data_IF_393335919244
#
_entry.id   IF_393335919244
#
_cell.length_a   1.000
_cell.length_b   1.000
_cell.length_c   1.000
_cell.angle_alpha   90.00
_cell.angle_beta   90.00
_cell.angle_gamma   90.00
#
_symmetry.space_group_name_H-M   'P 1'
#
loop_
_entity.id
_entity.type
_entity.pdbx_description
1 polymer ?
#
# COMPACT_ATOMS: atom_id res chain seq x y z
N UNK A 1 -17.74 -34.39 11.64
CA UNK A 1 -19.34 -34.19 11.01
C UNK A 1 -18.88 -33.41 10.20
N UNK A 2 -19.63 -33.41 9.05
CA UNK A 2 -18.97 -32.24 7.31
C UNK A 2 -19.70 -30.59 7.82
N UNK A 3 -19.18 -29.75 8.27
CA UNK A 3 -19.02 -28.80 8.50
C UNK A 3 -19.89 -27.64 7.51
N UNK A 4 -21.14 -28.11 7.80
CA UNK A 4 -21.95 -27.17 6.77
C UNK A 4 -21.90 -25.47 6.79
N UNK A 5 -21.97 -24.90 5.74
CA UNK A 5 -21.76 -23.68 5.32
C UNK A 5 -22.67 -22.66 4.85
N UNK A 6 -23.34 -21.43 5.27
CA UNK A 6 -24.55 -20.95 4.56
C UNK A 6 -24.02 -19.98 3.78
N UNK A 7 -23.75 -20.41 2.17
CA UNK A 7 -23.48 -19.85 1.15
C UNK A 7 -23.37 -18.69 0.56
N UNK A 8 -24.49 -17.35 1.38
CA UNK A 8 -24.65 -15.87 1.62
C UNK A 8 -23.88 -15.26 2.19
N UNK A 9 -23.71 -16.06 3.72
CA UNK A 9 -22.46 -15.33 4.70
C UNK A 9 -21.17 -15.68 4.17
N UNK A 10 -20.56 -16.70 3.52
CA UNK A 10 -19.56 -17.08 2.90
C UNK A 10 -19.19 -16.17 1.96
N UNK A 11 -20.19 -15.36 0.58
CA UNK A 11 -20.29 -14.55 -0.24
C UNK A 11 -20.26 -13.29 0.43
N UNK A 12 -20.67 -12.75 1.76
CA UNK A 12 -20.80 -11.97 2.61
C UNK A 12 -19.36 -11.50 3.12
N UNK A 13 -19.29 -12.91 3.75
CA UNK A 13 -17.32 -12.35 4.35
C UNK A 13 -15.85 -12.49 3.52
N UNK A 14 -16.78 -12.46 2.27
CA UNK A 14 -15.74 -12.20 1.29
C UNK A 14 -15.94 -10.75 0.42
N UNK A 15 -17.08 -9.81 0.31
CA UNK A 15 -17.79 -9.27 0.31
C UNK A 15 -16.51 -8.04 1.48
N UNK A 16 -16.79 -8.40 2.04
CA UNK A 16 -16.46 -7.56 3.34
C UNK A 16 -14.89 -6.90 3.38
N UNK A 17 -14.05 -8.43 3.22
CA UNK A 17 -12.95 -8.81 3.33
C UNK A 17 -12.37 -7.87 2.13
N UNK A 18 -13.08 -8.05 1.03
CA UNK A 18 -12.62 -7.13 -0.65
C UNK A 18 -12.58 -6.14 -0.28
N UNK A 19 -14.03 -4.86 0.05
CA UNK A 19 -14.00 -3.74 0.10
C UNK A 19 -13.79 -2.95 1.44
N UNK A 20 -13.02 -3.78 2.36
CA UNK A 20 -12.22 -3.27 3.31
C UNK A 20 -10.55 -3.03 3.20
N UNK A 21 -10.45 -4.68 2.34
CA UNK A 21 -9.46 -4.45 1.95
C UNK A 21 -8.82 -3.25 1.44
N UNK A 22 -9.34 -3.00 0.26
CA UNK A 22 -9.76 -1.92 -0.88
C UNK A 22 -9.22 -1.03 -0.63
N UNK A 23 -10.43 -0.38 0.94
CA UNK A 23 -10.08 1.17 1.36
C UNK A 23 -8.98 1.33 2.33
N UNK A 24 -8.50 0.00 2.89
CA UNK A 24 -7.28 0.50 3.37
C UNK A 24 -6.14 0.32 2.99
N UNK A 25 -5.77 -0.39 1.64
CA UNK A 25 -4.93 -0.40 1.28
C UNK A 25 -4.99 0.89 -0.58
N UNK A 26 -6.20 1.75 -0.59
CA UNK A 26 -5.88 2.85 -0.93
C UNK A 26 -5.61 4.25 0.07
N UNK A 27 -6.11 3.76 1.69
CA UNK A 27 -5.16 4.60 2.15
C UNK A 27 -4.00 5.03 2.58
N UNK A 28 -3.44 3.25 2.01
CA UNK A 28 -1.93 3.53 2.51
C UNK A 28 -0.96 3.65 1.39
N UNK A 29 -1.50 3.79 -0.39
CA UNK A 29 -0.79 4.19 -0.87
C UNK A 29 -0.58 5.84 -0.81
N UNK A 30 -1.35 6.89 0.02
CA UNK A 30 -1.66 7.97 0.21
C UNK A 30 -0.27 8.46 1.27
N UNK A 31 0.04 7.48 2.32
CA UNK A 31 0.83 7.66 3.42
C UNK A 31 2.30 7.92 2.96
N UNK A 32 2.76 7.35 1.74
CA UNK A 32 4.21 8.10 0.96
C UNK A 32 4.37 9.90 0.63
N UNK A 33 3.55 10.25 0.04
CA UNK A 33 3.41 11.55 0.35
C UNK A 33 2.92 12.86 1.23
N UNK A 34 2.50 12.25 2.17
CA UNK A 34 1.87 12.51 3.19
C UNK A 34 2.63 12.78 3.94
N UNK A 35 2.59 13.92 4.86
CA UNK A 35 3.65 14.96 6.22
C UNK A 35 2.91 15.08 7.28
N UNK A 36 3.15 15.29 8.39
CA UNK A 36 2.81 15.67 9.89
C UNK A 36 1.44 14.73 9.96
N UNK A 37 0.64 15.81 10.54
CA UNK A 37 -0.91 14.95 11.04
C UNK A 37 -1.23 14.16 10.00
N UNK A 38 -1.18 14.49 8.58
CA UNK A 38 -2.14 13.69 7.36
C UNK A 38 -1.36 12.60 7.39
N UNK A 39 -0.18 12.53 7.46
CA UNK A 39 0.52 11.01 7.40
C UNK A 39 0.21 10.31 8.48
N UNK A 40 -0.13 10.62 10.02
CA UNK A 40 -0.13 9.70 10.79
C UNK A 40 -2.04 9.65 11.01
N UNK A 41 -2.77 10.48 10.26
CA UNK A 41 -4.35 10.10 10.03
C UNK A 41 -4.35 9.14 8.96
N UNK A 42 -3.48 9.18 8.13
CA UNK A 42 -3.60 8.33 6.99
C UNK A 42 -3.10 6.50 7.29
N UNK A 43 -2.11 6.38 7.65
CA UNK A 43 -1.75 5.42 8.90
C UNK A 43 -2.54 4.51 9.72
N UNK A 44 -3.38 5.16 10.64
CA UNK A 44 -4.76 5.18 11.59
C UNK A 44 -5.61 4.48 10.63
N UNK A 45 -6.11 5.47 9.48
CA UNK A 45 -7.80 4.98 8.75
C UNK A 45 -7.07 3.72 8.17
N UNK A 46 -5.92 3.66 7.50
CA UNK A 46 -5.80 2.17 6.91
C UNK A 46 -5.64 1.28 7.83
N UNK A 47 -4.75 1.31 8.68
CA UNK A 47 -4.64 0.17 9.67
C UNK A 47 -6.23 -0.14 10.36
N UNK A 48 -6.93 0.71 10.66
CA UNK A 48 -8.34 0.89 11.25
C UNK A 48 -9.26 -0.20 9.84
N UNK A 49 -9.07 0.26 8.75
CA UNK A 49 -9.62 -0.02 7.65
C UNK A 49 -9.67 -1.68 7.35
N UNK A 50 -8.51 -1.91 7.20
CA UNK A 50 -7.63 -3.18 6.90
C UNK A 50 -7.98 -4.16 8.18
N UNK A 51 -7.82 -3.81 9.71
CA UNK A 51 -8.32 -4.91 10.74
C UNK A 51 -9.99 -4.99 10.43
N UNK A 52 -10.56 -3.49 10.05
CA UNK A 52 -12.09 -4.13 10.15
C UNK A 52 -11.88 -4.91 9.53
N UNK A 53 -11.54 -4.95 8.04
CA UNK A 53 -11.86 -6.19 6.82
C UNK A 53 -11.49 -7.52 6.95
N UNK A 54 -10.43 -8.09 8.13
CA UNK A 54 -9.76 -9.13 8.77
C UNK A 54 -10.92 -9.27 9.47
N UNK A 55 -11.06 -8.70 10.92
CA UNK A 55 -12.04 -9.00 11.79
C UNK A 55 -13.69 -8.92 11.17
N UNK A 56 -14.40 -7.86 10.55
CA UNK A 56 -15.44 -8.38 9.88
C UNK A 56 -15.71 -9.66 9.24
N UNK A 57 -14.63 -9.93 8.47
CA UNK A 57 -14.95 -11.21 7.60
C UNK A 57 -14.40 -12.38 8.75
N UNK A 58 -14.02 -12.71 9.53
CA UNK A 58 -13.45 -13.48 10.74
C UNK A 58 -14.97 -13.86 11.17
N UNK A 59 -15.49 -12.87 11.56
CA UNK A 59 -17.01 -13.06 12.31
C UNK A 59 -18.01 -13.50 11.32
N UNK A 60 -17.75 -12.80 10.43
CA UNK A 60 -19.67 -13.32 9.60
C UNK A 60 -18.48 -14.82 8.99
N UNK A 61 -17.56 -14.79 8.69
CA UNK A 61 -17.33 -16.44 8.53
C UNK A 61 -17.34 -17.35 9.27
N UNK A 62 -17.10 -17.01 10.85
CA UNK A 62 -17.48 -18.12 11.92
C UNK A 62 -18.96 -18.13 11.66
N UNK A 63 -20.12 -16.63 11.34
CA UNK A 63 -21.39 -16.97 11.64
C UNK A 63 -21.98 -17.78 10.14
N UNK A 64 -20.96 -17.84 9.28
CA UNK A 64 -21.62 -19.13 8.08
C UNK A 64 -21.56 -20.30 8.59
N UNK A 65 -21.04 -20.46 9.53
CA UNK A 65 -20.92 -22.12 10.01
C UNK A 65 -22.11 -22.09 10.61
N UNK A 66 -22.67 -23.37 10.05
CA UNK A 66 -23.98 -23.75 10.79
C UNK A 66 -23.65 -24.85 12.28
N UNK A 67 -23.76 -24.21 13.13
CA UNK A 67 -22.94 -24.85 14.39
C UNK A 67 -24.89 -25.05 15.30
N UNK A 68 -24.66 -26.35 15.97
CA UNK A 68 -25.50 -27.10 16.49
C UNK A 68 -26.41 -26.48 17.78
N UNK A 69 -25.82 -25.36 18.15
CA UNK A 69 -25.92 -24.66 19.00
C UNK A 69 -26.09 -22.85 19.04
N UNK A 70 -26.63 -22.27 19.63
CA UNK A 70 -26.81 -20.67 19.38
C UNK A 70 -24.89 -20.36 19.55
N UNK A 71 -24.83 -19.39 18.89
CA UNK A 71 -23.13 -19.31 19.48
C UNK A 71 -23.33 -17.56 20.17
N UNK A 72 -22.67 -17.63 20.82
CA UNK A 72 -22.48 -17.39 22.13
C UNK A 72 -21.29 -16.52 22.73
N UNK A 73 -20.76 -15.46 22.00
CA UNK A 73 -19.59 -14.62 21.56
C UNK A 73 -18.97 -13.76 22.72
N UNK A 74 -17.97 -13.87 23.07
CA UNK A 74 -17.74 -13.50 24.24
C UNK A 74 -16.91 -11.66 23.83
N UNK A 75 -17.77 -10.70 24.55
CA UNK A 75 -17.14 -9.31 24.41
C UNK A 75 -15.85 -8.61 24.47
N UNK A 76 -14.68 -9.36 25.52
CA UNK A 76 -13.73 -8.79 25.67
C UNK A 76 -12.77 -9.56 24.56
N UNK A 77 -12.33 -10.73 24.67
CA UNK A 77 -11.84 -11.59 23.36
C UNK A 77 -12.20 -11.32 21.80
N UNK A 78 -13.49 -10.83 21.49
CA UNK A 78 -13.80 -9.95 20.14
C UNK A 78 -13.13 -8.91 20.41
N UNK A 79 -12.92 -7.99 21.21
CA UNK A 79 -12.66 -6.25 21.16
C UNK A 79 -10.90 -6.71 21.06
N UNK A 80 -10.58 -7.44 22.00
CA UNK A 80 -9.22 -7.73 22.74
C UNK A 80 -8.59 -8.40 21.26
N UNK A 81 -9.23 -9.22 20.15
CA UNK A 81 -8.78 -9.56 18.85
C UNK A 81 -8.59 -8.56 17.91
N UNK A 82 -9.43 -7.43 18.12
CA UNK A 82 -10.04 -6.67 17.00
C UNK A 82 -8.63 -5.21 17.28
N UNK A 83 -8.78 -5.21 18.77
CA UNK A 83 -7.24 -4.07 19.22
C UNK A 83 -6.43 -4.38 18.49
N UNK A 84 -5.90 -5.96 19.08
CA UNK A 84 -4.50 -7.01 18.68
C UNK A 84 -4.28 -6.46 17.10
N UNK A 85 -4.87 -7.26 15.85
CA UNK A 85 -5.42 -6.83 14.68
C UNK A 85 -4.93 -5.40 14.23
N UNK A 86 -5.34 -4.30 14.77
CA UNK A 86 -5.23 -3.11 14.65
C UNK A 86 -3.98 -2.44 14.94
N UNK A 87 -3.47 -3.05 16.06
CA UNK A 87 -1.64 -2.71 16.24
C UNK A 87 -0.70 -3.27 15.62
N UNK A 88 -1.17 -4.49 15.28
CA UNK A 88 0.08 -5.02 14.38
C UNK A 88 -0.32 -5.06 12.95
N UNK A 89 -1.38 -4.90 12.60
CA UNK A 89 -1.60 -4.38 11.39
C UNK A 89 -1.04 -2.98 10.82
N UNK A 90 -1.39 -2.20 11.77
CA UNK A 90 -0.68 -0.59 11.77
C UNK A 90 0.80 -0.76 11.49
N UNK A 91 1.33 -1.81 12.37
CA UNK A 91 2.78 -1.96 12.23
C UNK A 91 3.58 -2.23 10.40
N UNK A 92 2.31 -3.37 10.25
CA UNK A 92 2.67 -3.66 8.53
C UNK A 92 2.34 -2.43 8.15
N UNK A 93 1.59 -1.81 8.12
CA UNK A 93 1.22 -0.36 7.45
C UNK A 93 2.55 0.55 7.15
N UNK A 94 2.96 0.70 8.61
CA UNK A 94 3.87 1.40 8.98
C UNK A 94 5.33 1.45 7.77
N UNK A 95 5.23 -0.43 7.95
CA UNK A 95 6.80 -0.80 7.22
C UNK A 95 6.48 -0.40 6.13
N UNK A 96 5.57 -0.04 5.10
CA UNK A 96 5.27 0.17 3.49
C UNK A 96 4.89 1.53 3.40
N UNK A 97 4.87 2.18 4.63
CA UNK A 97 4.53 3.84 4.13
C UNK A 97 5.83 4.26 3.21
N UNK A 98 6.70 4.32 3.11
CA UNK A 98 7.76 4.58 2.53
C UNK A 98 7.69 4.92 0.77
N UNK A 99 7.85 5.53 0.17
CA UNK A 99 7.53 6.04 -1.41
C UNK A 99 8.46 4.59 -2.19
N UNK A 100 9.07 3.97 -2.09
CA UNK A 100 9.91 2.98 -2.22
C UNK A 100 10.15 2.05 -1.51
N UNK A 101 9.76 0.62 -1.19
CA UNK A 101 9.64 -0.50 -0.63
C UNK A 101 10.72 -1.37 -0.75
N UNK A 102 12.11 -1.41 -0.25
CA UNK A 102 13.20 -2.31 -0.18
C UNK A 102 12.31 -3.97 -0.11
N UNK A 103 12.67 -4.77 -0.55
CA UNK A 103 12.57 -6.51 -0.40
C UNK A 103 12.35 -6.69 1.13
N UNK A 104 13.36 -6.54 1.72
CA UNK A 104 13.66 -6.47 3.42
C UNK A 104 12.32 -5.90 4.17
N UNK A 105 11.77 -4.83 3.81
CA UNK A 105 10.93 -4.07 4.38
C UNK A 105 9.16 -4.86 3.94
N UNK A 106 9.45 -5.50 2.69
CA UNK A 106 8.32 -6.00 2.24
C UNK A 106 8.23 -7.13 2.76
N UNK A 107 9.31 -8.25 3.08
CA UNK A 107 8.92 -9.49 4.31
C UNK A 107 8.32 -9.18 5.36
N UNK A 108 9.00 -7.90 6.05
CA UNK A 108 8.88 -8.01 7.49
C UNK A 108 7.62 -7.40 7.75
N UNK A 109 7.00 -6.45 6.95
CA UNK A 109 5.35 -5.83 6.33
C UNK A 109 4.43 -7.61 5.92
N UNK A 110 4.67 -8.12 5.43
CA UNK A 110 4.52 -9.45 4.89
C UNK A 110 4.24 -10.45 6.50
N UNK A 111 5.28 -10.31 7.21
CA UNK A 111 5.45 -11.31 8.24
C UNK A 111 4.51 -10.46 9.74
N UNK A 112 4.46 -9.53 9.64
CA UNK A 112 3.09 -8.36 10.56
C UNK A 112 2.18 -8.45 10.45
N UNK A 113 1.76 -8.51 9.01
CA UNK A 113 0.29 -8.03 8.88
C UNK A 113 -0.16 -9.97 8.27
N UNK A 114 0.38 -11.36 8.36
CA UNK A 114 -0.13 -12.55 7.79
C UNK A 114 0.18 -12.87 9.49
N UNK A 115 0.74 -12.45 10.61
CA UNK A 115 1.06 -13.02 12.00
C UNK A 115 -0.28 -12.38 12.59
N UNK A 116 -0.15 -10.68 12.12
CA UNK A 116 -1.49 -10.10 13.00
C UNK A 116 -3.10 -11.00 12.14
N UNK A 117 -3.15 -11.09 11.48
CA UNK A 117 -4.31 -11.89 10.93
C UNK A 117 -4.45 -13.54 11.49
N UNK A 118 -3.49 -13.94 11.51
CA UNK A 118 -3.40 -15.13 12.49
C UNK A 118 -3.87 -15.05 14.28
N UNK A 119 -3.11 -14.28 14.32
CA UNK A 119 -3.12 -14.38 16.06
C UNK A 119 -4.76 -13.51 16.29
N UNK A 120 -4.99 -12.64 15.21
CA UNK A 120 -6.43 -12.01 15.44
C UNK A 120 -7.35 -13.75 15.04
N UNK A 121 -7.12 -14.14 14.44
CA UNK A 121 -8.39 -15.28 14.04
C UNK A 121 -7.82 -16.24 15.24
N UNK A 122 -7.28 -16.71 15.84
CA UNK A 122 -6.87 -17.67 16.80
C UNK A 122 -7.69 -16.80 18.64
N UNK A 123 -7.38 -15.77 18.34
CA UNK A 123 -8.24 -14.53 19.59
C UNK A 123 -9.41 -14.22 19.19
N UNK A 124 -9.45 -14.21 18.08
CA UNK A 124 -11.58 -14.13 17.75
C UNK A 124 -12.10 -15.29 18.01
N UNK A 125 -11.62 -16.70 17.86
CA UNK A 125 -11.88 -17.95 18.22
C UNK A 125 -12.13 -18.32 19.94
N UNK A 126 -11.43 -17.80 20.78
CA UNK A 126 -11.58 -17.60 22.01
C UNK A 126 -12.92 -17.07 22.39
N UNK A 127 -13.44 -16.20 21.60
CA UNK A 127 -14.84 -15.96 22.12
C UNK A 127 -16.37 -16.76 21.54
N UNK A 128 -15.73 -17.72 21.08
CA UNK A 128 -16.60 -18.83 21.22
C UNK A 128 -16.28 -19.96 22.53
N UNK A 129 -15.56 -19.98 23.59
CA UNK A 129 -15.17 -20.52 24.27
C UNK A 129 -16.40 -21.06 25.63
N UNK A 130 -16.96 -19.83 25.60
CA UNK A 130 -18.29 -19.70 26.43
C UNK A 130 -19.28 -21.08 25.69
N UNK A 131 -19.12 -21.44 25.07
CA UNK A 131 -20.37 -22.68 24.45
C UNK A 131 -19.55 -24.04 24.17
N UNK A 132 -18.06 -23.76 23.69
CA UNK A 132 -17.54 -24.66 23.34
C UNK A 132 -15.95 -25.10 23.60
N UNK A 133 -15.60 -26.17 24.21
CA UNK A 133 -13.95 -26.65 23.86
C UNK A 133 -13.63 -26.35 22.27
N UNK A 134 -12.30 -25.72 22.19
CA UNK A 134 -11.99 -26.01 20.86
C UNK A 134 -10.77 -26.22 20.46
N UNK A 135 -11.04 -27.73 20.08
CA UNK A 135 -9.48 -28.42 19.24
C UNK A 135 -8.71 -27.44 18.18
N UNK A 136 -7.41 -27.56 18.03
CA UNK A 136 -7.16 -27.10 16.88
C UNK A 136 -5.77 -28.35 16.41
N UNK A 137 -6.10 -28.76 15.28
CA UNK A 137 -4.73 -29.11 14.28
C UNK A 137 -3.81 -28.40 14.23
N UNK A 138 -2.15 -28.31 14.67
CA UNK A 138 -1.36 -27.93 14.11
C UNK A 138 -0.34 -28.02 13.02
N UNK A 139 -1.03 -28.84 11.69
CA UNK A 139 -1.04 -28.52 10.57
C UNK A 139 -1.90 -27.81 10.05
N UNK A 140 -3.11 -28.12 9.82
CA UNK A 140 -4.13 -27.01 9.32
C UNK A 140 -3.47 -25.81 10.03
N UNK A 141 -3.43 -25.40 11.26
CA UNK A 141 -2.93 -23.87 11.69
C UNK A 141 -1.79 -24.07 11.21
N UNK A 142 -0.94 -24.19 10.96
CA UNK A 142 0.58 -23.93 9.96
C UNK A 142 0.23 -23.92 8.26
N UNK A 143 0.01 -24.13 7.89
CA UNK A 143 -1.13 -23.85 6.55
C UNK A 143 -1.64 -22.83 6.21
N UNK A 144 -2.52 -22.91 7.31
CA UNK A 144 -3.23 -21.54 7.29
C UNK A 144 -2.26 -20.49 7.15
N UNK A 145 -1.32 -20.39 8.41
CA UNK A 145 -0.73 -19.69 8.88
C UNK A 145 0.43 -18.44 7.64
N UNK A 146 1.19 -20.01 6.56
CA UNK A 146 1.45 -19.89 5.92
C UNK A 146 0.77 -19.26 4.77
N UNK A 147 -0.52 -19.74 4.36
CA UNK A 147 -1.11 -19.19 3.59
C UNK A 147 -2.10 -17.27 3.41
N UNK A 148 -1.72 -17.08 5.11
CA UNK A 148 -2.36 -15.96 5.51
C UNK A 148 -0.84 -14.84 5.27
N UNK A 149 0.45 -15.27 5.71
CA UNK A 149 1.54 -14.41 5.62
C UNK A 149 1.76 -14.61 3.88
N UNK A 150 2.08 -15.73 2.53
CA UNK A 150 2.16 -15.75 1.81
C UNK A 150 1.03 -14.53 0.69
N UNK A 151 -0.19 -14.48 1.24
CA UNK A 151 -1.11 -14.05 0.52
C UNK A 151 -0.65 -12.28 0.88
N UNK A 152 -0.54 -11.78 2.23
CA UNK A 152 -0.01 -10.54 2.81
C UNK A 152 1.13 -10.17 2.01
N UNK A 153 1.97 -11.29 1.86
CA UNK A 153 3.14 -10.71 1.14
C UNK A 153 2.70 -10.27 -0.37
N UNK A 154 2.08 -11.36 -1.02
CA UNK A 154 1.72 -10.98 -2.75
C UNK A 154 0.56 -9.82 -2.54
N UNK A 155 0.04 -9.68 -1.99
CA UNK A 155 -0.89 -8.59 -1.65
C UNK A 155 -0.12 -7.38 -1.66
N UNK A 156 0.35 -7.37 -0.41
CA UNK A 156 1.63 -5.92 -0.58
C UNK A 156 2.98 -5.90 -1.47
N UNK A 157 3.55 -6.58 -2.07
CA UNK A 157 3.81 -6.80 -3.48
C UNK A 157 3.73 -5.93 -4.26
N UNK A 158 2.03 -6.63 -4.96
CA UNK A 158 1.52 -6.23 -5.45
C UNK A 158 0.79 -4.26 -5.69
N UNK A 159 0.50 -3.83 -4.05
CA UNK A 159 0.12 -2.77 -4.16
C UNK A 159 1.74 -1.62 -4.09
N UNK A 160 2.84 -2.06 -3.16
CA UNK A 160 3.48 -1.07 -3.05
C UNK A 160 4.44 -1.56 -3.72
N UNK A 161 5.51 -2.58 -4.03
CA UNK A 161 6.81 -3.19 -4.92
C UNK A 161 6.94 -2.44 -6.05
N UNK A 162 7.83 -2.15 -6.34
CA UNK A 162 8.94 -0.99 -7.15
C UNK A 162 8.43 -1.39 -8.53
N UNK A 163 8.51 -2.64 -8.55
CA UNK A 163 8.71 -3.67 -9.91
C UNK A 163 7.05 -4.66 -10.27
N UNK A 164 6.30 -4.06 -9.62
CA UNK A 164 4.74 -4.95 -9.24
C UNK A 164 4.38 -3.99 -10.46
N UNK A 165 2.97 -4.77 -10.89
CA UNK A 165 1.80 -3.94 -11.55
C UNK A 165 0.81 -3.40 -10.97
N UNK A 166 1.24 -2.13 -10.45
CA UNK A 166 0.45 -1.75 -9.37
C UNK A 166 -0.91 -1.44 -9.01
N UNK A 167 -1.47 -2.75 -9.30
CA UNK A 167 -2.90 -3.02 -9.68
C UNK A 167 -3.53 -2.63 -8.00
N UNK A 168 -4.51 -1.60 -7.43
CA UNK A 168 -5.16 -1.52 -6.33
C UNK A 168 -5.89 -2.61 -6.12
N UNK A 169 -7.53 -3.12 -7.23
CA UNK A 169 -8.19 -3.77 -6.64
C UNK A 169 -7.34 -5.14 -6.94
N UNK A 170 -6.75 -5.83 -7.50
CA UNK A 170 -6.23 -6.87 -7.29
C UNK A 170 -5.38 -7.02 -5.86
N UNK A 171 -4.51 -6.18 -5.46
CA UNK A 171 -4.15 -6.21 -4.34
C UNK A 171 -5.20 -6.50 -3.22
N UNK A 172 -5.94 -5.80 -3.21
CA UNK A 172 -7.11 -5.84 -2.78
C UNK A 172 -7.86 -7.42 -2.84
N UNK A 173 -7.88 -8.03 -3.77
CA UNK A 173 -8.63 -9.37 -4.09
C UNK A 173 -7.89 -10.47 -3.99
N UNK A 174 -6.50 -10.13 -3.81
CA UNK A 174 -5.96 -11.06 -3.32
C UNK A 174 -5.78 -11.22 -1.94
N UNK A 175 -5.72 -10.34 -1.05
CA UNK A 175 -5.64 -10.06 0.32
C UNK A 175 -6.54 -10.80 0.83
N UNK A 176 -7.82 -10.15 0.31
CA UNK A 176 -9.16 -10.24 0.97
C UNK A 176 -9.60 -12.19 0.43
N UNK A 177 -8.98 -12.53 -0.55
CA UNK A 177 -9.28 -14.05 -0.74
C UNK A 177 -8.07 -14.90 0.54
N UNK A 178 -6.85 -14.09 0.02
CA UNK A 178 -5.87 -14.43 1.14
C UNK A 178 -6.18 -14.78 2.74
N UNK A 179 -7.32 -13.67 2.98
CA UNK A 179 -7.65 -13.65 4.64
C UNK A 179 -8.66 -14.96 4.88
N UNK A 180 -9.76 -14.70 4.13
CA UNK A 180 -10.59 -15.96 3.69
C UNK A 180 -10.11 -17.40 3.68
N UNK A 181 -9.31 -17.44 2.88
CA UNK A 181 -8.58 -18.90 2.51
C UNK A 181 -7.64 -19.42 3.80
N UNK A 182 -7.10 -18.51 4.31
CA UNK A 182 -6.59 -18.18 5.56
C UNK A 182 -7.50 -18.86 6.84
N UNK A 183 -8.91 -18.32 6.63
CA UNK A 183 -9.97 -18.47 7.86
C UNK A 183 -10.15 -19.81 7.80
N UNK A 184 -10.66 -20.42 6.39
CA UNK A 184 -11.11 -21.26 6.20
C UNK A 184 -10.70 -22.39 6.22
N UNK A 185 -8.99 -22.61 6.33
CA UNK A 185 -8.37 -23.52 6.57
C UNK A 185 -8.02 -24.03 7.91
N UNK A 186 -7.58 -22.78 8.33
CA UNK A 186 -7.81 -22.88 10.22
C UNK A 186 -9.26 -23.10 10.61
N UNK A 187 -10.79 -22.95 10.47
CA UNK A 187 -11.67 -23.68 10.59
C UNK A 187 -11.81 -25.64 10.40
N UNK A 188 -11.30 -25.85 9.16
CA UNK A 188 -11.26 -27.26 8.65
C UNK A 188 -10.66 -27.79 9.51
N UNK A 189 -9.47 -27.53 10.06
CA UNK A 189 -8.52 -28.18 11.57
C UNK A 189 -9.45 -27.94 12.67
N UNK A 190 -10.16 -27.35 12.92
CA UNK A 190 -10.70 -26.83 14.00
C UNK A 190 -11.99 -27.75 14.58
N UNK A 191 -11.63 -28.56 16.12
CA UNK A 191 -12.59 -29.27 16.26
C UNK A 191 -13.72 -28.13 17.86
N UNK A 192 -14.83 -28.29 17.29
CA UNK A 192 -15.84 -27.53 18.14
C UNK A 192 -16.63 -28.75 19.43
N UNK A 193 -16.56 -28.89 20.41
CA UNK A 193 -16.94 -29.66 21.35
C UNK A 193 -17.78 -28.86 22.34
N UNK A 194 -19.30 -29.05 22.09
CA UNK A 194 -20.32 -28.19 22.89
C UNK A 194 -19.71 -28.24 24.75
N UNK A 195 -20.17 -27.95 25.32
CA UNK A 195 -20.12 -28.20 27.26
C UNK A 195 -21.59 -28.41 26.74
N UNK A 196 -21.64 -29.56 28.12
CA UNK A 196 -22.87 -30.80 28.75
C UNK A 196 -23.84 -29.25 29.05
N UNK A 197 -24.97 -28.66 29.00
CA UNK A 197 -26.09 -27.50 29.14
C UNK A 197 -26.79 -28.08 30.27
N UNK A 198 -26.39 -27.76 31.58
CA UNK A 198 -27.33 -27.63 32.51
C UNK A 198 -27.57 -26.02 32.18
N UNK A 199 -29.36 -25.67 32.17
CA UNK A 199 -29.97 -24.92 31.63
C UNK A 199 -30.41 -23.68 32.71
N UNK A 200 -29.13 -22.72 33.41
CA UNK A 200 -29.57 -22.09 33.83
C UNK A 200 -29.02 -20.75 33.93
N UNK A 201 -29.41 -19.84 33.28
CA UNK A 201 -29.34 -18.25 32.88
C UNK A 201 -30.22 -17.80 32.13
N UNK A 202 -30.56 -16.16 32.45
CA UNK A 202 -31.78 -15.46 31.92
C UNK A 202 -31.13 -15.47 30.26
N UNK A 203 -31.86 -15.22 29.45
CA UNK A 203 -31.67 -14.51 28.22
C UNK A 203 -31.52 -13.54 27.67
N UNK A 204 -30.26 -12.66 27.20
CA UNK A 204 -29.86 -11.30 26.98
C UNK A 204 -30.97 -10.87 25.87
N UNK A 205 -31.26 -9.79 26.48
CA UNK A 205 -32.88 -9.17 25.26
C UNK A 205 -31.99 -9.03 23.98
N UNK A 206 -30.04 -8.98 24.21
CA UNK A 206 -30.10 -8.84 22.36
C UNK A 206 -28.81 -10.03 22.38
N UNK A 207 -28.26 -10.82 21.21
CA UNK A 207 -27.59 -12.24 21.26
C UNK A 207 -26.12 -11.31 21.40
N UNK A 208 -25.14 -11.72 21.95
CA UNK A 208 -24.09 -11.43 21.80
C UNK A 208 -23.38 -11.10 20.38
N UNK A 209 -23.65 -12.34 19.57
CA UNK A 209 -23.60 -12.08 18.13
C UNK A 209 -24.46 -11.50 17.17
N UNK A 210 -25.31 -10.63 17.78
CA UNK A 210 -25.74 -9.38 17.12
C UNK A 210 -25.15 -8.19 17.52
N UNK A 211 -25.04 -7.87 18.67
CA UNK A 211 -23.95 -7.25 19.56
C UNK A 211 -23.21 -6.63 18.22
N UNK A 212 -22.37 -7.94 18.29
CA UNK A 212 -21.03 -8.20 17.64
C UNK A 212 -21.15 -7.17 15.89
N UNK A 213 -22.38 -7.95 15.48
CA UNK A 213 -22.62 -7.52 13.85
C UNK A 213 -22.83 -6.04 14.14
N UNK A 214 -23.73 -5.41 14.97
CA UNK A 214 -24.34 -3.81 15.39
C UNK A 214 -23.10 -3.48 15.38
N UNK A 215 -22.07 -3.87 16.14
CA UNK A 215 -20.70 -3.15 16.27
C UNK A 215 -19.77 -3.40 15.11
N UNK A 216 -20.04 -4.31 14.29
CA UNK A 216 -18.63 -4.47 12.53
C UNK A 216 -19.58 -3.17 11.98
N UNK A 217 -20.94 -3.38 11.22
CA UNK A 217 -21.63 -2.53 10.97
C UNK A 217 -21.70 -0.96 11.63
N UNK A 218 -21.29 -0.69 12.37
CA UNK A 218 -21.01 0.94 13.45
C UNK A 218 -20.04 0.92 12.81
N UNK A 219 -18.76 0.31 13.31
CA UNK A 219 -17.30 0.72 13.12
C UNK A 219 -16.91 1.13 11.44
N UNK A 220 -17.84 0.01 10.36
CA UNK A 220 -17.69 0.31 9.04
C UNK A 220 -18.29 1.29 8.35
N UNK A 221 -19.42 1.86 9.09
CA UNK A 221 -20.29 2.81 8.52
C UNK A 221 -19.20 4.25 9.54
N UNK A 222 -19.02 4.10 10.68
CA UNK A 222 -17.98 5.44 11.05
C UNK A 222 -16.68 5.24 10.13
N UNK A 223 -16.20 4.16 9.45
CA UNK A 223 -15.05 4.41 8.40
C UNK A 223 -15.53 5.02 7.14
N UNK A 224 -16.82 4.97 6.71
CA UNK A 224 -17.12 5.22 5.81
C UNK A 224 -17.42 6.69 5.82
N UNK A 225 -17.67 7.30 7.32
CA UNK A 225 -18.16 8.70 7.45
C UNK A 225 -16.60 9.63 7.59
N UNK A 226 -15.53 8.60 8.29
CA UNK A 226 -14.06 9.48 7.98
C UNK A 226 -13.94 9.13 6.19
N UNK A 227 -14.19 8.29 5.59
CA UNK A 227 -13.79 8.64 4.40
C UNK A 227 -14.54 9.76 3.64
N UNK A 228 -15.99 10.07 3.71
CA UNK A 228 -16.40 11.07 3.45
C UNK A 228 -15.99 12.38 4.13
N UNK A 229 -15.91 12.48 5.57
CA UNK A 229 -14.65 13.70 6.01
C UNK A 229 -13.56 13.59 5.08
N UNK A 230 -12.73 12.92 4.53
CA UNK A 230 -11.69 13.21 3.77
C UNK A 230 -11.33 13.01 2.19
N UNK A 231 -12.95 13.28 1.88
CA UNK A 231 -13.41 14.08 0.28
C UNK A 231 -12.72 15.03 0.43
N UNK A 232 -11.98 15.76 -0.19
CA UNK A 232 -11.88 17.14 -0.49
C UNK A 232 -12.93 17.97 -1.10
N UNK A 233 -14.10 18.91 -0.57
CA UNK A 233 -14.37 19.65 -1.65
C UNK A 233 -13.16 20.43 -2.28
N UNK A 234 -13.25 20.20 -3.40
CA UNK A 234 -12.20 20.55 -4.44
C UNK A 234 -12.95 22.30 -4.83
N UNK A 235 -12.37 23.24 -3.88
CA UNK A 235 -12.46 24.57 -4.05
C UNK A 235 -12.75 24.62 -5.97
N UNK A 236 -14.07 25.02 -6.03
CA UNK A 236 -14.17 25.34 -8.12
C UNK A 236 -13.49 26.15 -8.00
N UNK A 237 -12.38 25.81 -9.25
CA UNK A 237 -11.02 26.32 -10.15
C UNK A 237 -11.37 28.04 -9.93
N UNK A 238 -10.23 28.51 -9.35
CA UNK A 238 -10.45 29.90 -8.87
C UNK A 238 -10.60 30.56 -10.23
N UNK A 239 -11.55 30.99 -10.87
CA UNK A 239 -11.77 31.21 -12.36
C UNK A 239 -10.51 32.56 -12.52
N UNK A 240 -9.68 32.32 -13.46
CA UNK A 240 -8.34 33.37 -13.70
C UNK A 240 -8.74 34.89 -14.48
N UNK A 241 -9.77 35.36 -13.23
CA UNK A 241 -10.46 36.48 -13.46
C UNK A 241 -9.55 37.88 -12.68
N UNK A 242 -8.44 37.44 -12.38
CA UNK A 242 -7.98 39.09 -11.63
C UNK A 242 -6.78 39.38 -12.59
N UNK A 243 -6.00 38.56 -12.96
CA UNK A 243 -4.76 38.68 -13.72
C UNK A 243 -5.44 39.36 -15.58
N UNK A 244 -6.23 40.57 -15.53
CA UNK A 244 -6.71 41.06 -16.47
C UNK A 244 -6.82 42.72 -16.37
N UNK A 245 -7.08 43.01 -14.85
CA UNK A 245 -7.52 44.76 -14.56
C UNK A 245 -5.64 45.38 -14.61
N UNK A 246 -6.39 45.83 -15.87
CA UNK A 246 -4.59 46.61 -16.76
C UNK A 246 -4.40 47.60 -15.62
N UNK A 247 -2.90 47.85 -15.83
CA UNK A 247 -2.24 49.00 -15.06
C UNK A 247 -3.22 50.06 -15.97
N UNK A 248 -4.23 50.82 -16.02
CA UNK A 248 -4.47 52.18 -16.55
C UNK A 248 -4.35 53.37 -15.61
N UNK A 249 -3.04 53.70 -15.49
CA UNK A 249 -2.59 55.09 -15.24
C UNK A 249 -2.74 56.00 -16.68
N UNK A 250 -4.14 56.90 -16.42
CA UNK A 250 -4.42 57.90 -17.27
C UNK A 250 -4.00 58.72 -16.75
N UNK A 251 -2.59 59.51 -16.92
CA UNK A 251 -1.84 60.77 -16.46
C UNK A 251 -2.62 61.49 -17.31
N UNK A 252 -3.10 62.99 -16.19
CA UNK A 252 -3.70 64.22 -17.19
C UNK A 252 -2.72 65.01 -17.50
N UNK A 253 -2.64 65.41 -19.23
CA UNK A 253 -1.92 66.23 -19.61
C UNK A 253 -2.29 67.45 -19.37
N UNK A 254 -1.10 68.14 -18.94
CA UNK A 254 -1.53 69.62 -19.19
C UNK A 254 -1.51 70.43 -20.47
N UNK A 255 -2.58 71.63 -20.87
CA UNK A 255 -2.21 71.99 -22.45
C UNK A 255 -0.97 73.06 -22.46
N UNK A 256 0.01 72.58 -23.81
CA UNK A 256 1.23 73.55 -24.51
C UNK A 256 0.68 73.64 -25.77
N UNK A 257 1.10 74.85 -26.08
CA UNK A 257 0.87 75.62 -27.32
C UNK A 257 2.26 75.33 -28.39
N UNK A 258 1.60 75.14 -29.73
CA UNK A 258 1.58 75.55 -30.94
C UNK A 258 3.44 75.66 -31.38
N UNK A 259 2.89 75.75 -33.04
CA UNK A 259 3.96 75.79 -33.93
C UNK A 259 6.02 75.01 -33.41
N UNK A 260 6.74 74.90 -34.53
CA UNK A 260 6.95 75.70 -35.79
C UNK A 260 7.40 74.24 -36.54
N UNK A 261 6.79 74.17 -37.72
CA UNK A 261 7.44 74.04 -39.32
C UNK A 261 8.93 73.46 -39.84
N UNK A 262 8.93 72.76 -40.71
CA UNK A 262 9.49 72.72 -41.69
C UNK A 262 10.67 71.82 -42.01
N UNK A 263 10.99 70.53 -43.38
CA UNK A 263 11.85 70.27 -44.18
C UNK A 263 12.82 69.26 -43.34
N UNK A 264 13.49 68.31 -44.36
CA UNK A 264 14.05 68.09 -46.15
C UNK A 264 13.90 66.70 -46.39
N UNK A 265 14.33 66.50 -47.36
CA UNK A 265 14.27 65.69 -48.38
C UNK A 265 15.73 65.20 -48.77
N UNK A 266 15.95 63.69 -48.77
CA UNK A 266 17.11 63.02 -49.56
C UNK A 266 18.42 63.26 -49.41
N UNK A 267 19.64 62.59 -50.08
CA UNK A 267 19.34 61.55 -50.70
C UNK A 267 20.04 59.86 -50.06
N UNK A 268 19.78 58.74 -51.36
CA UNK A 268 20.54 57.77 -50.73
C UNK A 268 21.57 57.30 -51.53
N UNK A 269 22.58 56.95 -51.20
CA UNK A 269 24.12 56.50 -52.03
C UNK A 269 23.98 54.96 -51.46
N UNK A 270 24.38 53.85 -52.73
CA UNK A 270 24.72 52.53 -52.76
C UNK A 270 25.42 51.61 -52.64
N UNK A 271 25.64 50.28 -51.27
CA UNK A 271 26.41 49.50 -51.72
C UNK A 271 27.91 49.48 -50.99
N UNK A 272 28.80 48.62 -50.40
CA UNK A 272 28.21 47.14 -50.70
C UNK A 272 28.47 46.14 -49.57
N UNK A 273 27.97 44.80 -50.19
CA UNK A 273 27.95 43.93 -49.60
C UNK A 273 29.39 43.05 -49.10
N UNK A 274 30.15 42.55 -48.20
CA UNK A 274 29.11 41.34 -47.45
C UNK A 274 29.91 40.90 -45.87
N UNK A 275 29.97 39.84 -45.16
CA UNK A 275 29.63 38.75 -45.17
C UNK A 275 28.82 37.44 -43.71
N UNK A 276 28.18 36.88 -44.08
CA UNK A 276 27.24 36.16 -43.41
C UNK A 276 28.39 35.88 -41.91
N UNK A 277 27.56 35.37 -40.87
CA UNK A 277 28.18 34.93 -39.83
C UNK A 277 27.86 33.73 -39.11
N UNK A 278 29.05 32.68 -38.33
CA UNK A 278 28.07 31.27 -38.16
C UNK A 278 27.11 31.82 -36.95
N UNK A 279 26.56 30.36 -37.20
CA UNK A 279 25.63 30.09 -35.78
C UNK A 279 25.80 28.39 -35.43
N UNK A 280 26.46 28.54 -33.96
CA UNK A 280 26.46 27.27 -33.05
C UNK A 280 25.24 26.84 -32.82
N UNK A 281 24.19 25.71 -33.38
CA UNK A 281 23.28 25.64 -32.63
C UNK A 281 22.91 23.99 -31.99
N UNK A 282 23.63 24.32 -30.49
CA UNK A 282 23.49 22.84 -30.07
C UNK A 282 22.59 21.85 -30.25
N UNK A 283 22.52 20.48 -30.90
CA UNK A 283 21.52 19.97 -30.59
C UNK A 283 21.59 18.51 -29.75
N UNK A 284 21.19 18.24 -29.38
CA UNK A 284 21.36 16.68 -27.86
C UNK A 284 21.21 15.42 -29.35
N UNK A 285 22.14 14.58 -29.08
CA UNK A 285 21.73 12.79 -29.50
C UNK A 285 20.84 12.17 -28.98
N UNK A 286 19.54 12.04 -29.73
CA UNK A 286 18.69 10.99 -29.74
C UNK A 286 19.39 9.67 -29.95
N UNK A 287 19.95 8.58 -29.27
CA UNK A 287 20.66 7.28 -29.48
C UNK A 287 19.15 6.38 -29.84
N UNK A 288 18.46 6.15 -31.20
CA UNK A 288 17.30 5.17 -31.03
C UNK A 288 17.65 3.51 -30.97
N UNK A 289 17.28 3.03 -30.58
CA UNK A 289 17.13 1.30 -30.42
C UNK A 289 17.67 0.55 -31.89
N UNK A 290 18.51 0.05 -32.04
CA UNK A 290 18.23 -0.91 -32.53
C UNK A 290 18.08 -2.89 -32.67
N UNK A 291 16.92 -2.92 -33.29
CA UNK A 291 16.37 -4.31 -32.96
C UNK A 291 17.56 -5.07 -34.11
N UNK A 292 18.05 -6.05 -34.17
CA UNK A 292 17.89 -7.19 -34.87
C UNK A 292 17.83 -8.59 -34.35
N UNK A 293 17.11 -9.79 -35.36
CA UNK A 293 16.49 -11.02 -34.77
C UNK A 293 16.80 -11.90 -35.85
N UNK A 294 17.47 -12.86 -35.34
CA UNK A 294 17.01 -14.03 -35.92
C UNK A 294 17.79 -14.92 -34.94
N UNK A 295 17.16 -16.21 -35.43
CA UNK A 295 16.76 -17.77 -34.12
C UNK A 295 18.15 -18.49 -34.87
N UNK A 296 18.23 -19.61 -34.55
CA UNK A 296 18.25 -20.90 -34.42
C UNK A 296 19.03 -22.30 -34.18
N UNK A 297 18.30 -23.42 -33.21
CA UNK A 297 19.31 -24.57 -33.13
C UNK A 297 20.61 -25.19 -32.24
N UNK A 298 20.36 -25.62 -30.85
CA UNK A 298 20.45 -26.89 -30.58
C UNK A 298 22.14 -26.86 -30.22
N UNK A 299 22.20 -28.04 -29.74
CA UNK A 299 22.80 -28.79 -28.68
C UNK A 299 23.19 -28.29 -26.95
N UNK A 300 23.02 -28.95 -25.92
CA UNK A 300 23.05 -30.29 -25.81
C UNK A 300 24.73 -30.78 -25.20
N UNK A 301 24.94 -30.98 -24.24
CA UNK A 301 25.97 -31.84 -23.63
C UNK A 301 27.53 -30.62 -23.72
N UNK A 302 28.99 -31.13 -23.07
CA UNK A 302 29.19 -31.86 -21.91
C UNK A 302 30.05 -31.41 -20.53
N UNK A 303 29.96 -31.77 -19.25
CA UNK A 303 30.22 -31.66 -18.44
C UNK A 303 32.64 -31.34 -18.45
N UNK A 304 33.10 -31.26 -17.58
CA UNK A 304 34.83 -31.72 -17.27
C UNK A 304 35.64 -30.37 -17.95
N UNK A 305 36.65 -30.05 -17.37
CA UNK A 305 37.52 -30.81 -16.53
C UNK A 305 38.37 -29.61 -15.63
N UNK A 306 39.16 -30.49 -14.30
CA UNK A 306 40.41 -29.39 -13.74
C UNK A 306 40.98 -29.29 -14.15
N UNK A 307 42.42 -28.54 -13.63
CA UNK A 307 42.76 -27.97 -12.47
C UNK A 307 43.86 -27.16 -11.96
N UNK A 308 44.63 -26.12 -10.73
CA UNK A 308 44.63 -25.30 -11.26
C UNK A 308 46.71 -25.10 -11.35
N UNK A 309 47.37 -23.50 -11.26
CA UNK A 309 48.59 -23.52 -10.77
C UNK A 309 48.83 -22.07 -10.10
N UNK A 310 49.58 -21.99 -9.20
CA UNK A 310 50.70 -20.88 -8.27
C UNK A 310 50.42 -19.47 -8.66
N UNK A 311 50.52 -18.57 -7.45
CA UNK A 311 51.09 -17.83 -6.96
C UNK A 311 52.01 -16.86 -7.95
N UNK A 312 52.21 -15.56 -7.69
CA UNK A 312 53.04 -14.76 -7.60
C UNK A 312 52.74 -13.40 -6.81
N UNK A 313 53.33 -12.75 -5.15
CA UNK A 313 53.21 -11.56 -4.67
C UNK A 313 54.37 -11.18 -5.30
N UNK A 314 53.91 -9.50 -5.63
CA UNK A 314 55.01 -8.39 -5.56
C UNK A 314 54.85 -7.47 -5.24
N UNK A 315 55.27 -7.05 -3.79
CA UNK A 315 55.43 -5.85 -3.32
C UNK A 315 57.15 -4.91 -3.68
N UNK A 316 56.36 -3.64 -3.65
CA UNK A 316 58.04 -2.86 -3.31
C UNK A 316 57.22 -1.21 -3.16
N UNK A 317 58.05 -1.24 -2.49
CA UNK A 317 58.69 0.34 -1.47
C UNK A 317 59.84 0.94 -1.48
N UNK A 318 60.17 2.11 -1.90
CA UNK A 318 61.01 2.99 -1.86
C UNK A 318 61.22 4.32 -2.87
N UNK A 319 61.73 5.32 -2.32
CA UNK A 319 62.31 5.24 -1.46
C UNK A 319 62.53 7.03 -1.41
N UNK A 320 62.74 8.09 -0.25
CA UNK A 320 63.13 9.25 -0.32
C UNK A 320 64.71 9.87 -0.88
N UNK A 321 64.43 11.24 -1.77
CA UNK A 321 65.67 11.71 -1.65
C UNK A 321 65.18 13.49 -1.01
N UNK A 322 66.27 14.38 -0.83
CA UNK A 322 66.47 15.28 -0.27
C UNK A 322 67.13 16.90 -0.38
N UNK A 323 66.60 17.45 0.45
CA UNK A 323 67.27 19.35 0.18
C UNK A 323 66.70 19.64 -1.08
N UNK A 324 66.97 21.21 -0.71
CA UNK A 324 67.15 22.10 0.60
C UNK A 324 66.05 23.54 0.35
N UNK A 325 66.17 24.45 1.28
CA UNK A 325 65.75 25.69 1.45
C UNK A 325 66.52 26.65 2.15
N UNK A 326 65.71 27.87 2.14
CA UNK A 326 66.10 29.39 2.69
C UNK A 326 64.53 29.93 2.54
N UNK A 327 64.02 30.36 3.83
CA UNK A 327 65.05 30.98 4.72
C UNK A 327 64.99 32.64 4.68
N UNK A 328 64.00 33.85 4.35
CA UNK A 328 63.80 35.11 5.45
C UNK A 328 62.65 35.40 5.37
#
# INVERSE_FOLDING_TARGET
>A
MTVAHQPWLVALSLLMAFQGSYVGLHLARQIGEATGLRHRRLIASSALSLALAIWTMHFIGMLAVDLPVAADFLVLPTLLSFLICVLVVGVAVFIVSPEWVSGRRLVAAALFMGGGIVVMHHLGMLALQKGFHLGHDPFATGVSALIGVAASGMALWLGFGDRAPRSLPGSAALLALGISAMHYTAMSGTSLHPHAVEAVGTQPALSPGLLAVVVSVVAFFVSGLFLLTLVPIRPAPEVAVLSRAAPGGLEAAPPRRETRARRARSPRVPSPRPRPRPVHRLLRPIRRFCRSSAKVSSAVSTSCVSWPCRRKRITRSCSTVKRPGFAL
#
